data_IF_885721966126
#
_entry.id   IF_885721966126
#
_cell.length_a   1.000
_cell.length_b   1.000
_cell.length_c   1.000
_cell.angle_alpha   90.00
_cell.angle_beta   90.00
_cell.angle_gamma   90.00
#
_symmetry.space_group_name_H-M   'P 1'
#
loop_
_entity.id
_entity.type
_entity.pdbx_description
1 polymer ?
#
# COMPACT_ATOMS: atom_id res chain seq x y z
N UNK A 1 -33.49 -0.71 -9.51
CA UNK A 1 -32.83 -0.86 -8.80
C UNK A 1 -33.73 -0.62 -7.38
N UNK A 2 -34.40 -2.04 -6.72
CA UNK A 2 -35.91 -1.73 -5.81
C UNK A 2 -34.71 -0.77 -4.70
N UNK A 3 -35.37 -0.80 -3.58
CA UNK A 3 -34.35 -0.06 -2.46
C UNK A 3 -33.40 -1.34 -1.33
N UNK A 4 -34.08 -2.25 -1.53
CA UNK A 4 -33.58 -3.19 -0.79
C UNK A 4 -32.15 -3.87 -1.32
N UNK A 5 -32.56 -3.81 -2.98
CA UNK A 5 -31.21 -4.30 -3.62
C UNK A 5 -29.80 -3.43 -3.63
N UNK A 6 -30.18 -2.08 -3.31
CA UNK A 6 -29.47 -0.73 -2.91
C UNK A 6 -28.91 -1.15 -1.84
N UNK A 7 -29.01 -1.57 -0.45
CA UNK A 7 -29.12 -1.78 0.74
C UNK A 7 -27.64 -3.38 0.56
N UNK A 8 -28.57 -4.01 -0.16
CA UNK A 8 -27.40 -5.41 -0.04
C UNK A 8 -26.14 -4.88 -0.75
N UNK A 9 -26.05 -4.25 -1.85
CA UNK A 9 -24.89 -3.97 -2.42
C UNK A 9 -23.80 -3.33 -1.77
N UNK A 10 -24.05 -2.19 -0.63
CA UNK A 10 -23.62 -1.42 0.08
C UNK A 10 -23.12 -1.95 0.78
N UNK A 11 -24.09 -2.87 1.71
CA UNK A 11 -23.37 -3.75 2.32
C UNK A 11 -21.95 -4.76 2.42
N UNK A 12 -22.65 -5.35 1.08
CA UNK A 12 -21.35 -6.55 0.55
C UNK A 12 -20.11 -4.89 -0.13
N UNK A 13 -19.90 -3.99 -0.22
CA UNK A 13 -19.21 -2.84 -0.82
C UNK A 13 -18.55 -2.83 0.53
N UNK A 14 -19.52 -2.52 2.07
CA UNK A 14 -18.62 -2.53 2.94
C UNK A 14 -17.79 -3.43 3.78
N UNK A 15 -18.16 -4.34 3.40
CA UNK A 15 -17.53 -6.05 3.97
C UNK A 15 -16.28 -6.03 3.61
N UNK A 16 -16.43 -5.75 1.81
CA UNK A 16 -15.16 -6.24 0.93
C UNK A 16 -14.00 -5.24 1.19
N UNK A 17 -14.89 -3.93 1.13
CA UNK A 17 -14.20 -2.48 1.84
C UNK A 17 -13.13 -3.19 2.81
N UNK A 18 -13.80 -3.14 4.37
CA UNK A 18 -12.94 -3.46 5.35
C UNK A 18 -12.22 -4.89 5.32
N UNK A 19 -12.08 -6.06 4.28
CA UNK A 19 -11.12 -6.75 4.02
C UNK A 19 -10.21 -6.21 3.55
N UNK A 20 -10.21 -5.22 2.14
CA UNK A 20 -9.07 -4.35 1.63
C UNK A 20 -8.51 -3.96 2.60
N UNK A 21 -9.12 -2.92 3.59
CA UNK A 21 -8.83 -2.12 4.32
C UNK A 21 -7.68 -2.60 5.63
N UNK A 22 -7.73 -4.24 5.82
CA UNK A 22 -6.87 -5.02 6.51
C UNK A 22 -5.30 -4.42 6.61
N UNK A 23 -4.94 -4.29 5.13
CA UNK A 23 -3.50 -4.05 4.99
C UNK A 23 -3.55 -2.42 5.56
N UNK A 24 -3.52 -1.81 5.17
CA UNK A 24 -3.15 0.14 6.12
C UNK A 24 -3.87 -0.60 7.22
N UNK A 25 -4.68 -1.20 7.92
CA UNK A 25 -4.48 -1.24 9.11
C UNK A 25 -3.89 -1.81 10.40
N UNK A 26 -3.49 -2.98 9.35
CA UNK A 26 -1.98 -3.69 9.74
C UNK A 26 -1.02 -2.78 9.73
N UNK A 27 -0.34 -1.90 9.03
CA UNK A 27 0.46 -1.08 8.97
C UNK A 27 0.62 -0.23 9.64
N UNK A 28 -0.40 0.56 9.62
CA UNK A 28 -0.42 2.57 9.85
C UNK A 28 -1.33 2.07 11.56
N UNK A 29 -1.82 1.26 12.06
CA UNK A 29 -2.24 1.60 12.98
C UNK A 29 -1.85 1.36 14.26
N UNK A 30 -0.31 0.58 14.27
CA UNK A 30 0.41 0.15 15.02
C UNK A 30 1.87 1.47 15.24
N UNK A 31 1.89 2.34 14.02
CA UNK A 31 3.18 3.26 13.68
C UNK A 31 2.86 4.30 14.88
N UNK A 32 2.14 4.65 15.75
CA UNK A 32 2.17 5.85 16.97
C UNK A 32 3.15 5.07 18.46
N UNK A 33 3.29 3.54 18.09
CA UNK A 33 3.53 3.11 19.24
C UNK A 33 4.73 2.48 18.77
N UNK A 34 5.74 2.95 17.98
CA UNK A 34 6.53 2.84 17.17
C UNK A 34 8.13 3.19 18.77
N UNK A 35 7.99 4.35 19.14
CA UNK A 35 8.94 4.60 20.35
C UNK A 35 8.34 3.65 21.35
N UNK A 36 7.57 3.11 21.68
CA UNK A 36 7.18 2.71 23.08
C UNK A 36 8.13 1.27 22.76
N UNK A 37 7.98 0.73 21.79
CA UNK A 37 8.11 -0.42 20.83
C UNK A 37 9.61 -0.96 21.66
N UNK A 38 10.35 0.32 21.25
CA UNK A 38 12.22 0.43 21.16
C UNK A 38 12.65 0.21 22.75
N UNK A 39 11.50 1.13 22.99
CA UNK A 39 11.80 1.14 25.12
C UNK A 39 11.46 -0.16 25.42
N UNK A 40 10.25 -0.99 24.99
CA UNK A 40 9.79 -1.99 25.87
C UNK A 40 10.93 -3.26 25.82
N UNK A 41 11.20 -2.82 24.34
CA UNK A 41 12.39 -4.48 23.76
C UNK A 41 13.70 -4.06 24.23
N UNK A 42 14.05 -2.84 24.02
CA UNK A 42 15.24 -2.11 24.58
C UNK A 42 16.13 -2.58 23.37
N UNK A 43 15.81 -1.84 21.94
CA UNK A 43 16.06 -2.20 20.52
C UNK A 43 16.39 -1.17 20.02
N UNK A 44 16.35 -1.39 18.82
CA UNK A 44 16.69 -0.04 17.87
C UNK A 44 15.96 0.44 16.76
N UNK A 45 15.68 1.87 16.57
CA UNK A 45 14.66 1.85 15.62
C UNK A 45 14.36 1.13 14.68
N UNK A 46 15.70 0.58 13.91
CA UNK A 46 15.92 -0.37 12.66
C UNK A 46 15.25 -1.16 12.84
N UNK A 47 15.20 -2.53 14.10
CA UNK A 47 14.82 -3.87 14.68
C UNK A 47 13.46 -3.65 14.50
N UNK A 48 12.50 -2.23 14.85
CA UNK A 48 11.30 -1.97 14.84
C UNK A 48 10.84 -1.74 13.44
N UNK A 49 11.47 -0.68 12.55
CA UNK A 49 11.09 -1.11 11.16
C UNK A 49 10.98 -2.20 10.44
N UNK A 50 12.32 -3.12 10.77
CA UNK A 50 11.81 -4.26 10.40
C UNK A 50 11.01 -5.19 10.28
N UNK A 51 9.90 -5.06 11.65
CA UNK A 51 8.87 -5.49 11.91
C UNK A 51 7.52 -4.89 10.96
N UNK A 52 7.74 -3.88 10.47
CA UNK A 52 7.11 -3.07 9.08
C UNK A 52 7.62 -4.01 8.01
N UNK A 53 9.00 -4.22 7.80
CA UNK A 53 9.41 -5.10 6.58
C UNK A 53 9.04 -5.90 6.63
N UNK A 54 9.21 -6.31 7.50
CA UNK A 54 8.14 -8.29 7.59
C UNK A 54 6.81 -8.38 7.11
N UNK A 55 5.94 -7.58 7.77
CA UNK A 55 4.80 -7.05 7.39
C UNK A 55 4.39 -6.93 5.81
N UNK A 56 5.24 -5.72 5.13
CA UNK A 56 4.64 -5.39 4.03
C UNK A 56 5.05 -6.90 2.83
N UNK A 57 6.68 -7.54 3.07
CA UNK A 57 6.93 -8.64 2.30
C UNK A 57 5.99 -10.01 2.99
N UNK A 58 4.93 -9.78 3.96
CA UNK A 58 4.62 -10.67 3.89
C UNK A 58 3.08 -10.20 3.38
N UNK A 59 2.53 -9.11 3.46
CA UNK A 59 1.65 -8.89 1.83
C UNK A 59 1.69 -8.97 0.35
N UNK A 60 2.92 -8.48 0.41
CA UNK A 60 3.52 -8.41 -0.73
C UNK A 60 3.75 -9.63 -1.63
N UNK A 61 4.37 -10.76 -0.60
CA UNK A 61 4.47 -12.26 -1.02
C UNK A 61 2.89 -12.93 -1.25
N UNK A 62 1.95 -13.12 0.08
CA UNK A 62 0.85 -13.18 0.31
C UNK A 62 0.11 -13.02 -0.59
N UNK A 63 -0.25 -11.48 -1.63
CA UNK A 63 -0.76 -11.43 -2.76
C UNK A 63 -1.06 -12.30 -3.98
N UNK A 64 0.49 -12.30 -4.54
CA UNK A 64 0.80 -13.54 -5.30
C UNK A 64 0.04 -14.89 -5.20
N UNK A 65 0.18 -15.51 -3.78
CA UNK A 65 -0.13 -16.55 -3.40
C UNK A 65 -1.89 -16.74 -3.02
N UNK A 66 -1.94 -15.40 -2.35
CA UNK A 66 -3.63 -15.86 -2.12
C UNK A 66 -4.76 -15.80 -3.29
N UNK A 67 -4.07 -14.85 -4.66
CA UNK A 67 -4.61 -15.01 -5.78
C UNK A 67 -5.19 -16.24 -6.41
N UNK A 68 -3.88 -16.80 -6.44
CA UNK A 68 -3.91 -18.31 -6.85
C UNK A 68 -4.63 -19.04 -6.15
N UNK A 69 -4.68 -19.22 -4.90
CA UNK A 69 -5.44 -20.45 -4.33
C UNK A 69 -6.46 -19.93 -4.02
N UNK A 70 -7.20 -18.59 -4.28
CA UNK A 70 -8.67 -18.15 -4.39
C UNK A 70 -8.80 -19.30 -5.23
N UNK A 71 -8.08 -18.87 -6.67
CA UNK A 71 -8.62 -19.30 -8.23
C UNK A 71 -9.04 -20.65 -8.22
N UNK A 72 -8.30 -21.46 -7.54
CA UNK A 72 -8.12 -23.22 -7.50
C UNK A 72 -9.22 -23.55 -6.15
N UNK A 73 -9.79 -22.80 -5.57
CA UNK A 73 -10.13 -23.46 -3.74
C UNK A 73 -11.24 -22.83 -3.95
N UNK A 74 -11.38 -21.76 -4.34
CA UNK A 74 -12.56 -20.96 -4.66
C UNK A 74 -12.44 -20.00 -3.78
N UNK A 75 -13.29 -18.55 -3.51
CA UNK A 75 -12.72 -17.41 -2.53
C UNK A 75 -13.34 -17.72 -0.94
N UNK A 76 -13.99 -18.40 -0.22
CA UNK A 76 -14.55 -18.53 0.45
C UNK A 76 -13.48 -19.19 1.59
N UNK A 77 -13.09 -20.29 1.08
CA UNK A 77 -12.16 -20.98 2.13
C UNK A 77 -11.09 -20.60 2.19
N UNK A 78 -10.01 -20.04 1.31
CA UNK A 78 -8.55 -18.90 1.42
C UNK A 78 -9.15 -17.81 2.24
N UNK A 79 -10.14 -17.49 2.16
CA UNK A 79 -10.21 -16.14 3.17
C UNK A 79 -10.43 -16.70 4.46
N UNK A 80 -11.40 -17.72 4.55
CA UNK A 80 -11.56 -18.03 6.38
C UNK A 80 -10.84 -18.58 6.68
N UNK A 81 -9.48 -19.26 6.19
CA UNK A 81 -8.56 -19.49 6.95
C UNK A 81 -7.42 -18.64 6.73
N UNK A 82 -7.46 -17.42 6.16
CA UNK A 82 -6.41 -16.41 6.14
C UNK A 82 -6.98 -15.40 7.22
N UNK A 83 -8.45 -15.05 7.35
CA UNK A 83 -8.80 -14.51 8.68
C UNK A 83 -8.46 -15.25 9.83
N UNK A 84 -8.67 -15.97 9.82
CA UNK A 84 -7.84 -17.30 11.23
C UNK A 84 -6.57 -17.18 11.27
N UNK A 85 -6.00 -16.95 10.85
CA UNK A 85 -4.54 -16.89 10.75
C UNK A 85 -4.35 -15.46 11.05
N UNK A 86 -4.73 -14.75 10.26
CA UNK A 86 -4.84 -12.86 10.54
C UNK A 86 -4.81 -12.96 11.96
N UNK A 87 -5.94 -13.66 12.85
CA UNK A 87 -6.43 -13.37 14.41
C UNK A 87 -5.54 -13.90 14.95
N UNK A 88 -4.95 -15.25 14.89
CA UNK A 88 -3.75 -16.25 15.34
C UNK A 88 -2.03 -15.05 15.10
N UNK A 89 -2.38 -14.80 14.18
CA UNK A 89 -1.28 -13.46 14.20
C UNK A 89 -0.80 -12.56 14.70
N UNK A 90 -2.04 -12.05 15.13
CA UNK A 90 -2.44 -10.61 15.61
C UNK A 90 -2.30 -11.03 17.00
N UNK A 91 -2.59 -11.84 17.81
CA UNK A 91 -2.59 -12.19 19.41
C UNK A 91 -1.09 -12.61 19.35
N UNK A 92 -0.39 -13.35 18.12
CA UNK A 92 1.11 -13.85 18.67
C UNK A 92 2.04 -12.53 18.65
N UNK A 93 1.60 -11.50 17.59
CA UNK A 93 2.22 -10.18 17.74
C UNK A 93 1.69 -9.72 19.15
N UNK A 94 0.88 -9.13 20.14
CA UNK A 94 0.84 -8.92 20.89
C UNK A 94 1.37 -9.66 22.37
N UNK A 95 1.32 -10.73 22.58
CA UNK A 95 2.24 -11.35 23.33
C UNK A 95 3.69 -11.61 22.67
N UNK A 96 3.80 -11.43 21.98
CA UNK A 96 5.47 -11.83 21.57
C UNK A 96 6.81 -11.13 22.69
N UNK A 97 7.15 -11.91 23.19
CA UNK A 97 8.19 -12.01 23.57
C UNK A 97 9.68 -10.86 23.88
N UNK A 98 10.27 -11.06 22.50
CA UNK A 98 11.19 -10.24 21.89
C UNK A 98 11.02 -9.53 20.38
N UNK A 99 11.87 -8.93 20.05
CA UNK A 99 11.35 -8.17 18.91
C UNK A 99 11.79 -9.03 17.99
N UNK A 100 12.33 -10.17 17.67
CA UNK A 100 12.45 -11.07 16.99
C UNK A 100 11.19 -12.07 16.58
N UNK A 101 10.79 -12.50 17.61
CA UNK A 101 8.87 -13.11 17.36
C UNK A 101 8.47 -12.08 16.91
N UNK A 102 8.49 -10.92 17.43
CA UNK A 102 7.65 -9.80 16.72
C UNK A 102 7.46 -9.39 15.59
N UNK A 103 8.74 -9.35 14.68
CA UNK A 103 8.87 -9.27 13.21
C UNK A 103 8.69 -10.40 12.70
N UNK A 104 9.04 -11.77 13.32
CA UNK A 104 8.21 -13.07 12.30
C UNK A 104 6.91 -13.63 12.00
N UNK A 105 5.80 -12.94 13.64
CA UNK A 105 4.62 -13.23 13.39
C UNK A 105 4.18 -11.99 12.79
N UNK A 106 4.61 -10.74 12.47
CA UNK A 106 4.36 -9.53 11.62
C UNK A 106 4.36 -9.78 9.82
N UNK A 107 5.22 -10.98 10.03
CA UNK A 107 5.40 -11.59 8.05
C UNK A 107 3.96 -11.94 8.27
N UNK A 108 4.06 -13.35 9.19
CA UNK A 108 2.94 -14.37 9.53
C UNK A 108 0.83 -13.09 8.87
N UNK A 109 1.27 -11.92 9.91
CA UNK A 109 0.16 -11.49 9.77
C UNK A 109 0.41 -10.69 8.45
N UNK A 110 1.13 -9.92 7.83
CA UNK A 110 0.94 -9.20 6.33
C UNK A 110 0.46 -10.31 5.35
N UNK A 111 1.01 -11.58 5.54
CA UNK A 111 0.87 -12.41 4.75
C UNK A 111 -0.37 -13.21 4.94
N UNK A 112 -1.28 -13.13 5.66
CA UNK A 112 -2.85 -13.06 5.78
C UNK A 112 -3.91 -12.33 5.91
N UNK A 113 -3.20 -10.91 5.83
CA UNK A 113 -4.18 -9.45 5.75
C UNK A 113 -4.19 -9.48 3.84
N UNK A 114 -2.93 -10.38 3.16
CA UNK A 114 -3.04 -10.46 1.97
C UNK A 114 -4.55 -11.00 1.16
N UNK A 115 -4.61 -11.79 1.90
CA UNK A 115 -5.82 -12.30 1.39
C UNK A 115 -7.32 -11.70 1.53
N UNK A 116 -7.47 -10.52 2.40
CA UNK A 116 -8.41 -9.98 2.47
C UNK A 116 -8.58 -8.93 1.06
N UNK A 117 -7.25 -7.95 0.74
CA UNK A 117 -7.22 -7.29 -0.50
C UNK A 117 -7.66 -7.71 -2.04
N UNK A 118 -6.75 -8.93 -1.97
CA UNK A 118 -7.10 -9.74 -3.36
C UNK A 118 -8.57 -10.51 -3.70
N UNK A 119 -8.64 -10.77 -2.79
CA UNK A 119 -10.08 -11.96 -2.89
C UNK A 119 -11.00 -10.52 -2.70
N UNK A 120 -10.90 -9.65 -2.21
CA UNK A 120 -12.40 -8.69 -2.36
C UNK A 120 -12.40 -8.54 -3.48
N UNK A 121 -11.46 -7.59 -4.16
CA UNK A 121 -11.57 -7.68 -5.75
C UNK A 121 -11.91 -8.59 -6.82
N UNK A 122 -11.51 -9.85 -6.21
CA UNK A 122 -11.94 -11.02 -6.80
C UNK A 122 -13.61 -11.28 -6.79
N UNK A 123 -14.06 -11.62 -5.87
CA UNK A 123 -15.00 -11.71 -5.32
C UNK A 123 -16.12 -10.16 -6.29
N UNK A 124 -15.60 -9.27 -6.06
CA UNK A 124 -16.53 -8.24 -6.96
C UNK A 124 -16.36 -8.33 -8.53
N UNK A 125 -15.48 -8.93 -8.69
CA UNK A 125 -15.68 -9.40 -10.34
C UNK A 125 -16.21 -10.74 -10.43
N UNK A 126 -15.89 -11.60 -9.69
CA UNK A 126 -17.03 -12.92 -9.84
C UNK A 126 -18.38 -12.00 -9.96
N UNK A 127 -19.04 -11.21 -8.87
CA UNK A 127 -20.54 -10.86 -9.14
C UNK A 127 -20.95 -9.85 -9.86
N UNK A 128 -19.97 -8.73 -10.35
CA UNK A 128 -20.53 -7.83 -10.97
C UNK A 128 -19.41 -7.63 -12.92
N UNK A 129 -20.26 -6.90 -13.26
CA UNK A 129 -19.60 -6.87 -14.48
C UNK A 129 -19.98 -5.44 -15.40
N UNK A 130 -19.11 -5.05 -16.39
CA UNK A 130 -19.30 -3.50 -17.25
C UNK A 130 -19.99 -2.01 -16.19
N UNK A 131 -20.48 -1.61 -16.31
CA UNK A 131 -20.59 -0.33 -15.31
C UNK A 131 -21.18 -0.54 -13.71
N UNK A 132 -21.69 -1.90 -13.85
CA UNK A 132 -21.83 -2.11 -12.08
C UNK A 132 -20.64 -2.27 -11.59
N UNK A 133 -19.81 -3.01 -12.60
CA UNK A 133 -18.85 -2.99 -11.23
C UNK A 133 -17.31 -2.14 -11.29
N UNK A 134 -17.91 -1.66 -12.45
CA UNK A 134 -16.68 -0.19 -12.48
C UNK A 134 -17.66 0.72 -10.70
N UNK A 135 -18.92 0.83 -10.82
CA UNK A 135 -19.57 1.65 -9.46
C UNK A 135 -19.22 0.53 -8.55
N UNK A 136 -19.48 -0.63 -8.45
CA UNK A 136 -18.85 -1.13 -6.88
C UNK A 136 -17.63 -1.18 -6.56
N UNK A 137 -16.43 -1.18 -7.44
CA UNK A 137 -14.83 -0.81 -7.24
C UNK A 137 -14.69 0.62 -6.95
N UNK A 138 -15.60 1.78 -7.10
CA UNK A 138 -15.56 2.60 -6.32
C UNK A 138 -16.10 3.13 -5.24
N UNK A 139 -16.55 2.28 -5.01
CA UNK A 139 -16.94 1.53 -3.40
C UNK A 139 -16.35 1.29 -2.64
N UNK A 140 -15.42 0.18 -3.13
CA UNK A 140 -14.34 -0.89 -2.78
C UNK A 140 -13.21 0.63 -2.39
N UNK A 141 -12.49 1.22 -3.40
CA UNK A 141 -12.07 2.06 -3.05
C UNK A 141 -11.52 3.24 -2.44
N UNK A 142 -12.99 3.17 -2.23
CA UNK A 142 -13.67 4.54 -1.55
C UNK A 142 -13.03 4.14 0.29
N UNK A 143 -13.66 3.10 0.40
CA UNK A 143 -13.53 2.64 2.06
C UNK A 143 -12.23 2.19 2.36
N UNK A 144 -11.00 1.82 0.91
CA UNK A 144 -9.81 1.19 0.81
C UNK A 144 -8.85 2.74 1.28
N UNK A 145 -9.30 3.51 0.75
CA UNK A 145 -8.77 4.74 0.72
C UNK A 145 -8.93 5.62 2.59
N UNK A 146 -9.99 5.18 2.81
CA UNK A 146 -9.81 5.62 4.45
C UNK A 146 -8.93 4.92 5.01
N UNK A 147 -8.56 3.57 4.93
CA UNK A 147 -8.02 3.08 5.82
C UNK A 147 -6.59 3.48 6.42
N UNK A 148 -5.83 4.80 5.26
CA UNK A 148 -4.69 4.93 5.76
C UNK A 148 -4.75 6.42 6.65
N UNK A 149 -5.88 6.99 6.28
CA UNK A 149 -6.87 7.80 7.44
C UNK A 149 -6.80 7.94 8.74
N UNK A 150 -7.71 6.29 8.83
CA UNK A 150 -8.92 6.08 9.95
C UNK A 150 -7.35 5.48 11.25
N UNK A 151 -6.62 4.45 10.13
CA UNK A 151 -5.46 3.40 10.83
C UNK A 151 -4.74 4.46 12.15
N UNK A 152 -4.19 4.70 11.79
CA UNK A 152 -3.26 5.67 12.77
C UNK A 152 -4.30 6.45 13.70
N UNK A 153 -5.13 7.00 13.51
CA UNK A 153 -6.08 7.69 14.36
C UNK A 153 -6.28 6.64 15.56
N UNK A 154 -7.26 5.49 14.95
CA UNK A 154 -7.35 4.44 15.59
C UNK A 154 -6.33 3.66 16.40
N UNK A 155 -5.49 3.62 15.73
CA UNK A 155 -4.20 3.34 16.78
C UNK A 155 -3.93 4.45 17.69
N UNK A 156 -3.57 5.67 17.39
CA UNK A 156 -3.39 6.41 18.60
C UNK A 156 -4.72 6.16 19.97
N UNK A 157 -6.22 6.13 19.44
CA UNK A 157 -7.35 6.25 20.28
C UNK A 157 -6.52 4.92 21.05
N UNK A 158 -6.49 3.93 20.87
CA UNK A 158 -6.20 2.79 21.65
C UNK A 158 -5.30 2.79 22.41
N UNK A 159 -3.65 3.55 21.78
CA UNK A 159 -2.93 3.64 22.60
C UNK A 159 -3.15 4.65 24.07
N UNK A 160 -4.07 5.29 24.01
CA UNK A 160 -4.34 6.49 25.27
C UNK A 160 -5.01 6.29 26.44
N UNK A 161 -5.41 4.71 26.34
CA UNK A 161 -6.05 3.47 27.40
C UNK A 161 -5.19 2.53 27.30
N UNK A 162 -4.14 2.05 26.58
CA UNK A 162 -3.24 0.99 26.51
C UNK A 162 -2.23 1.40 26.57
N UNK A 163 -1.38 0.29 25.85
CA UNK A 163 -0.01 0.30 25.22
C UNK A 163 -0.17 -0.83 23.69
N UNK A 164 1.31 -0.61 23.38
CA UNK A 164 1.49 -1.01 21.85
C UNK A 164 0.69 -2.46 21.67
N UNK A 165 0.78 -2.99 22.71
CA UNK A 165 0.04 -4.46 22.65
C UNK A 165 -1.28 -4.72 22.80
N UNK A 166 -2.13 -3.64 23.29
CA UNK A 166 -3.71 -3.02 23.06
C UNK A 166 -3.75 -2.79 21.44
N UNK A 167 -2.93 -2.05 20.54
CA UNK A 167 -3.23 -1.88 19.26
C UNK A 167 -3.21 -3.33 17.84
N UNK A 168 -2.14 -4.58 19.11
CA UNK A 168 -2.46 -5.81 18.01
C UNK A 168 -3.83 -6.75 18.55
N UNK A 169 -4.23 -6.38 20.15
CA UNK A 169 -5.41 -7.29 20.51
C UNK A 169 -6.88 -6.21 19.36
N UNK A 170 -6.82 -4.99 19.10
CA UNK A 170 -7.82 -4.42 18.83
C UNK A 170 -7.75 -4.66 16.86
N UNK A 171 -6.69 -5.36 16.10
CA UNK A 171 -6.26 -6.09 15.13
C UNK A 171 -6.92 -7.65 15.11
N UNK A 172 -6.55 -7.75 16.80
CA UNK A 172 -7.03 -9.34 16.26
C UNK A 172 -8.64 -8.97 16.79
N UNK A 173 -9.54 -8.58 17.28
CA UNK A 173 -10.68 -7.86 17.24
C UNK A 173 -11.33 -7.94 15.80
N UNK A 174 -10.67 -6.90 15.00
CA UNK A 174 -10.74 -7.17 13.54
C UNK A 174 -11.04 -8.65 13.13
N UNK A 175 -9.51 -9.04 13.22
CA UNK A 175 -9.51 -10.21 12.41
C UNK A 175 -10.70 -11.76 12.91
N UNK A 176 -11.09 -11.20 14.22
CA UNK A 176 -12.41 -12.26 14.84
C UNK A 176 -13.76 -11.64 13.80
N UNK A 177 -13.70 -10.38 13.81
CA UNK A 177 -15.52 -9.95 13.32
C UNK A 177 -15.31 -10.48 11.84
N UNK A 178 -14.16 -10.08 11.17
CA UNK A 178 -13.80 -10.42 9.66
C UNK A 178 -13.86 -12.12 9.51
N UNK A 179 -13.24 -12.97 10.45
CA UNK A 179 -13.28 -14.10 10.08
C UNK A 179 -15.11 -14.97 10.48
N UNK A 180 -15.53 -14.52 11.63
CA UNK A 180 -17.00 -14.39 11.72
C UNK A 180 -17.92 -13.79 10.79
N UNK A 181 -17.60 -12.78 9.44
CA UNK A 181 -18.42 -12.84 9.03
C UNK A 181 -18.15 -13.38 7.44
N UNK A 182 -16.49 -13.37 7.48
CA UNK A 182 -16.35 -14.67 6.34
C UNK A 182 -17.18 -15.62 6.03
N UNK A 183 -17.35 -16.62 7.97
CA UNK A 183 -17.97 -17.70 7.73
C UNK A 183 -19.50 -17.75 7.67
N UNK A 184 -20.26 -16.61 8.10
CA UNK A 184 -21.83 -16.91 8.28
C UNK A 184 -22.23 -15.70 7.16
N UNK A 185 -21.72 -14.38 6.69
CA UNK A 185 -22.18 -13.88 5.88
C UNK A 185 -21.53 -13.75 4.36
N UNK A 186 -20.34 -14.17 4.43
CA UNK A 186 -20.14 -14.85 2.95
C UNK A 186 -20.19 -16.05 1.87
N UNK A 187 -21.09 -15.81 1.41
CA UNK A 187 -21.36 -16.98 0.01
C UNK A 187 -19.92 -17.26 -0.69
N UNK A 188 -19.89 -18.70 -1.09
CA UNK A 188 -19.10 -18.97 -2.57
C UNK A 188 -19.32 -17.80 -3.46
N UNK A 189 -18.71 -17.22 -4.05
CA UNK A 189 -18.83 -16.56 -5.33
C UNK A 189 -18.34 -17.45 -6.83
N UNK A 190 -16.98 -18.20 -6.84
CA UNK A 190 -16.56 -18.99 -7.57
C UNK A 190 -17.18 -20.28 -7.71
N UNK A 191 -17.74 -20.94 -8.87
CA UNK A 191 -18.64 -21.91 -9.04
C UNK A 191 -17.44 -22.75 -8.86
N UNK A 192 -17.73 -24.25 -8.72
CA UNK A 192 -16.59 -25.18 -8.84
C UNK A 192 -16.02 -25.12 -10.28
N UNK A 193 -16.78 -25.36 -11.61
CA UNK A 193 -16.88 -25.40 -12.65
C UNK A 193 -16.26 -24.43 -13.19
N UNK A 194 -16.21 -23.55 -12.89
CA UNK A 194 -15.39 -22.21 -13.33
C UNK A 194 -13.62 -21.98 -12.32
N UNK A 195 -13.30 -22.96 -11.60
CA UNK A 195 -12.24 -22.70 -10.63
C UNK A 195 -11.12 -23.21 -11.81
N UNK A 196 -9.88 -22.36 -12.41
CA UNK A 196 -8.66 -22.89 -12.77
C UNK A 196 -7.77 -23.69 -11.80
N UNK A 197 -7.58 -24.88 -12.51
CA UNK A 197 -6.46 -25.22 -11.82
C UNK A 197 -5.11 -24.29 -12.08
N UNK A 198 -4.57 -24.46 -10.76
CA UNK A 198 -3.71 -22.94 -10.88
C UNK A 198 -2.54 -23.43 -11.70
N UNK A 199 -2.18 -22.65 -12.87
CA UNK A 199 -0.93 -23.29 -13.32
C UNK A 199 0.30 -22.43 -13.05
N UNK A 200 0.66 -22.69 -12.02
CA UNK A 200 1.31 -21.55 -11.14
C UNK A 200 2.88 -21.22 -12.09
N UNK A 201 3.33 -22.53 -12.74
CA UNK A 201 4.30 -22.12 -14.03
C UNK A 201 4.07 -21.05 -14.91
N UNK A 202 2.62 -21.48 -15.22
CA UNK A 202 1.75 -20.22 -16.67
C UNK A 202 1.95 -18.84 -16.00
N UNK A 203 1.57 -18.57 -15.01
CA UNK A 203 1.38 -17.51 -13.87
C UNK A 203 3.27 -16.76 -13.74
N UNK A 204 4.09 -17.68 -13.53
CA UNK A 204 5.49 -16.96 -13.26
C UNK A 204 6.07 -16.65 -14.82
N UNK A 205 5.51 -17.53 -16.03
CA UNK A 205 6.09 -17.20 -17.00
C UNK A 205 5.42 -15.72 -17.55
N UNK A 206 4.06 -15.63 -17.63
CA UNK A 206 3.73 -14.75 -17.48
C UNK A 206 3.70 -13.17 -16.78
N UNK A 207 4.87 -13.42 -16.17
CA UNK A 207 5.36 -12.46 -14.93
C UNK A 207 6.56 -12.42 -15.83
N UNK A 208 7.47 -13.34 -16.24
CA UNK A 208 8.88 -13.32 -17.10
C UNK A 208 8.37 -12.84 -17.94
N UNK A 209 7.24 -12.62 -18.80
CA UNK A 209 6.79 -12.09 -20.28
C UNK A 209 6.77 -10.62 -19.79
N UNK A 210 6.20 -10.04 -19.05
CA UNK A 210 5.74 -8.33 -18.13
C UNK A 210 7.15 -7.96 -18.05
N UNK A 211 7.89 -8.46 -17.06
CA UNK A 211 9.63 -8.15 -17.10
C UNK A 211 10.50 -8.02 -18.02
N UNK A 212 10.30 -8.91 -18.99
CA UNK A 212 10.44 -7.79 -20.51
C UNK A 212 10.35 -7.43 -21.38
N UNK A 213 8.86 -6.46 -21.10
CA UNK A 213 8.49 -5.22 -21.30
C UNK A 213 9.28 -3.92 -21.12
N UNK A 214 9.68 -3.27 -22.06
CA UNK A 214 10.73 -2.11 -20.98
C UNK A 214 9.35 -1.13 -20.85
N UNK A 215 8.56 -0.60 -21.85
CA UNK A 215 7.52 -0.14 -21.18
C UNK A 215 7.21 -0.07 -19.73
N UNK A 216 6.52 -1.48 -19.79
CA UNK A 216 5.48 -1.73 -18.76
C UNK A 216 6.73 -1.77 -17.35
N UNK A 217 7.97 -1.99 -17.53
CA UNK A 217 9.14 -2.15 -16.04
C UNK A 217 9.16 -1.12 -16.04
N UNK A 218 9.41 0.32 -17.08
CA UNK A 218 9.39 1.37 -16.56
C UNK A 218 8.23 2.34 -15.67
N UNK A 219 7.39 1.99 -16.03
CA UNK A 219 5.98 2.56 -15.41
C UNK A 219 5.93 1.67 -14.37
N UNK A 220 6.00 0.67 -14.20
CA UNK A 220 5.67 -0.42 -12.71
C UNK A 220 6.61 0.08 -11.62
N UNK A 221 7.85 0.21 -12.23
CA UNK A 221 9.25 0.94 -11.24
C UNK A 221 9.24 2.48 -10.95
N UNK A 222 8.51 3.39 -12.22
CA UNK A 222 8.43 4.55 -11.07
C UNK A 222 7.10 4.44 -9.91
N UNK A 223 6.08 3.61 -10.66
CA UNK A 223 5.15 4.13 -9.58
C UNK A 223 5.38 3.05 -8.32
N UNK A 224 6.10 1.66 -8.07
CA UNK A 224 6.64 1.33 -7.38
C UNK A 224 7.64 1.98 -6.16
N UNK A 225 8.78 2.25 -6.60
CA UNK A 225 9.64 3.30 -6.56
C UNK A 225 9.22 4.43 -5.58
N UNK A 226 8.22 4.84 -6.07
CA UNK A 226 7.27 6.03 -5.61
C UNK A 226 6.98 5.90 -4.59
N UNK A 227 6.31 4.72 -4.20
CA UNK A 227 5.56 3.86 -3.06
C UNK A 227 6.43 3.52 -1.95
N UNK A 228 7.72 3.06 -2.59
CA UNK A 228 8.39 2.73 -1.71
C UNK A 228 9.06 4.03 -0.32
N UNK A 229 9.19 4.76 -1.56
CA UNK A 229 9.36 6.16 -0.54
C UNK A 229 8.02 6.83 -0.03
N UNK A 230 7.17 6.52 -0.02
CA UNK A 230 5.77 6.77 0.89
C UNK A 230 6.41 5.45 2.35
N UNK A 231 6.91 4.38 2.54
CA UNK A 231 6.96 3.18 3.21
C UNK A 231 8.39 3.87 3.90
N UNK A 232 9.34 4.27 3.33
CA UNK A 232 10.46 5.32 4.08
C UNK A 232 9.48 6.59 5.13
N UNK A 233 8.29 7.39 4.10
CA UNK A 233 8.29 7.90 4.90
C UNK A 233 7.50 7.64 6.01
N UNK A 234 6.44 6.12 5.97
CA UNK A 234 5.46 5.60 6.96
C UNK A 234 6.63 4.99 8.25
N UNK A 235 7.39 4.34 7.72
CA UNK A 235 8.28 3.93 8.74
C UNK A 235 9.36 4.91 9.85
N UNK A 236 9.45 6.11 8.98
CA UNK A 236 10.90 7.26 9.67
C UNK A 236 9.77 8.00 10.80
N UNK A 237 8.83 8.34 10.49
CA UNK A 237 7.89 9.82 10.45
C UNK A 237 7.64 9.40 12.07
N UNK A 238 7.15 7.76 12.36
CA UNK A 238 7.18 8.09 13.94
C UNK A 238 7.65 8.38 14.93
N UNK A 239 8.86 7.74 14.65
CA UNK A 239 10.38 8.18 15.34
C UNK A 239 10.62 10.26 15.25
N UNK A 240 10.30 10.22 13.80
CA UNK A 240 10.83 11.81 13.59
C UNK A 240 9.93 12.58 14.30
N UNK A 241 8.48 12.60 13.98
CA UNK A 241 7.78 13.50 15.43
C UNK A 241 7.61 13.38 16.71
N UNK A 242 8.21 11.85 16.95
CA UNK A 242 7.33 11.93 18.73
C UNK A 242 8.81 12.20 19.27
N UNK A 243 10.32 11.77 18.84
CA UNK A 243 11.44 12.06 19.33
C UNK A 243 12.17 13.09 19.36
N UNK A 244 12.21 13.34 18.01
CA UNK A 244 13.13 14.74 17.36
C UNK A 244 12.50 15.53 18.20
N UNK A 245 10.67 15.91 17.26
CA UNK A 245 10.03 16.94 17.80
C UNK A 245 8.63 17.34 18.73
N UNK A 246 9.11 15.94 19.62
CA UNK A 246 8.18 15.76 21.29
C UNK A 246 6.72 15.72 20.37
N UNK A 247 6.29 15.41 19.40
CA UNK A 247 4.65 15.45 19.15
C UNK A 247 4.13 14.22 20.16
N UNK A 248 2.79 14.67 20.45
CA UNK A 248 2.35 13.23 20.89
C UNK A 248 1.93 11.94 20.09
N UNK A 249 1.61 10.86 21.05
CA UNK A 249 1.17 9.57 19.31
C UNK A 249 -0.31 10.26 18.88
N UNK A 250 -1.30 10.97 19.64
CA UNK A 250 -2.12 11.76 18.83
C UNK A 250 -2.19 13.16 17.65
N UNK A 251 -1.03 13.72 18.06
CA UNK A 251 -0.54 14.44 17.32
C UNK A 251 0.10 14.06 15.70
N UNK A 252 0.94 12.69 16.13
CA UNK A 252 1.53 12.41 15.31
C UNK A 252 0.55 11.41 14.37
N UNK A 253 -0.75 10.98 14.69
CA UNK A 253 -2.02 10.30 14.23
C UNK A 253 -2.37 11.33 13.14
N UNK A 254 -2.17 12.86 13.90
CA UNK A 254 -3.06 13.37 13.05
C UNK A 254 -2.60 14.13 12.04
N UNK A 255 -0.98 14.59 12.26
CA UNK A 255 -0.14 15.06 10.88
C UNK A 255 0.14 13.63 9.96
N UNK A 256 -0.16 12.54 10.46
CA UNK A 256 0.03 11.30 9.67
C UNK A 256 -0.87 10.99 8.65
N UNK A 257 -2.28 11.12 8.99
CA UNK A 257 -3.68 10.73 8.69
C UNK A 257 -3.60 12.14 7.69
N UNK A 258 -3.06 13.43 7.81
CA UNK A 258 -3.48 14.48 6.45
C UNK A 258 -2.86 14.01 5.42
N UNK A 259 -1.91 13.54 5.69
CA UNK A 259 -0.70 13.01 4.18
C UNK A 259 -1.56 11.96 3.99
N UNK A 260 -2.82 11.31 4.40
CA UNK A 260 -3.97 10.61 3.42
C UNK A 260 -4.63 11.44 2.63
N UNK A 261 -5.41 12.52 3.32
CA UNK A 261 -6.17 13.72 2.46
C UNK A 261 -4.63 13.91 1.20
N UNK A 262 -3.83 14.36 1.33
CA UNK A 262 -3.06 14.74 0.52
C UNK A 262 -3.03 14.02 -0.80
N UNK A 263 -2.76 11.95 -0.43
CA UNK A 263 -2.65 11.35 -1.26
C UNK A 263 -4.04 11.53 -2.18
N UNK A 264 -5.25 11.72 -1.67
CA UNK A 264 -6.76 11.88 -1.99
C UNK A 264 -6.56 12.90 -2.64
N UNK A 265 -6.04 14.42 -2.20
CA UNK A 265 -6.13 15.38 -3.32
C UNK A 265 -5.77 14.72 -4.90
N UNK A 266 -4.20 14.41 -4.83
CA UNK A 266 -3.32 13.93 -5.84
C UNK A 266 -4.05 13.27 -6.60
N UNK A 267 -4.66 12.28 -6.28
CA UNK A 267 -5.84 11.08 -7.55
C UNK A 267 -6.84 11.71 -7.46
N UNK A 268 -7.43 12.10 -6.90
CA UNK A 268 -8.78 13.26 -7.81
C UNK A 268 -7.76 14.28 -8.54
N UNK A 269 -7.43 14.93 -8.45
CA UNK A 269 -6.67 15.89 -9.58
C UNK A 269 -6.36 15.50 -11.09
N UNK A 270 -5.66 14.18 -10.87
CA UNK A 270 -5.78 13.61 -11.79
C UNK A 270 -7.10 12.82 -12.89
N UNK A 271 -8.10 12.63 -11.54
CA UNK A 271 -9.06 11.80 -11.93
C UNK A 271 -10.28 13.27 -12.52
N UNK A 272 -10.42 14.19 -11.97
CA UNK A 272 -11.09 15.50 -12.68
C UNK A 272 -10.30 15.71 -13.69
N UNK A 273 -9.25 15.73 -14.15
CA UNK A 273 -8.38 16.70 -15.12
C UNK A 273 -7.90 15.36 -16.52
N UNK A 274 -8.08 14.77 -16.02
CA UNK A 274 -7.87 13.19 -17.38
C UNK A 274 -8.69 13.28 -18.60
N UNK A 275 -9.47 14.07 -18.47
CA UNK A 275 -10.17 14.48 -20.23
C UNK A 275 -9.16 15.88 -20.91
N UNK A 276 -8.30 16.60 -20.35
CA UNK A 276 -7.57 17.71 -20.76
C UNK A 276 -6.18 17.57 -20.55
N UNK A 277 -5.51 16.80 -19.95
CA UNK A 277 -3.91 16.68 -19.22
C UNK A 277 -3.62 14.85 -19.86
N UNK A 278 -3.18 14.99 -20.69
CA UNK A 278 -2.43 13.29 -21.25
C UNK A 278 -2.20 12.55 -19.25
N UNK A 279 -1.95 11.50 -19.14
CA UNK A 279 -1.83 10.55 -17.90
C UNK A 279 0.17 11.09 -18.04
N UNK A 280 0.48 10.69 -19.01
CA UNK A 280 2.27 11.06 -19.10
C UNK A 280 2.34 12.20 -18.75
N UNK A 281 1.87 13.57 -19.14
CA UNK A 281 1.74 14.84 -18.39
C UNK A 281 1.70 14.58 -17.08
N UNK A 282 0.55 14.21 -16.41
CA UNK A 282 0.41 13.58 -15.42
C UNK A 282 1.64 12.88 -14.45
N UNK A 283 2.26 12.27 -14.66
CA UNK A 283 3.44 11.61 -14.63
C UNK A 283 4.70 11.90 -13.98
N UNK A 284 4.83 13.01 -15.38
CA UNK A 284 6.24 13.50 -15.49
C UNK A 284 5.80 14.71 -13.86
N UNK A 285 4.58 15.45 -13.88
CA UNK A 285 4.82 16.45 -12.76
C UNK A 285 4.71 16.04 -11.67
N UNK A 286 3.66 14.27 -11.32
CA UNK A 286 4.06 13.79 -10.13
C UNK A 286 5.65 13.38 -9.82
N UNK A 287 6.22 13.14 -10.54
CA UNK A 287 7.55 12.87 -10.40
C UNK A 287 8.59 13.94 -10.17
N UNK A 288 8.09 15.18 -10.67
CA UNK A 288 9.09 16.50 -10.70
C UNK A 288 8.57 17.18 -9.17
N UNK A 289 7.24 16.94 -8.77
CA UNK A 289 6.86 17.64 -7.42
C UNK A 289 7.43 16.86 -6.56
N UNK A 290 7.50 15.66 -6.40
CA UNK A 290 8.27 14.59 -5.35
C UNK A 290 9.68 14.66 -5.25
N UNK A 291 10.65 15.19 -6.87
CA UNK A 291 11.81 15.52 -6.67
C UNK A 291 11.85 16.62 -5.66
N UNK A 292 11.20 17.76 -6.56
CA UNK A 292 11.48 18.76 -5.71
C UNK A 292 10.89 19.08 -4.22
N UNK A 293 10.05 18.61 -3.60
CA UNK A 293 9.40 18.35 -2.36
C UNK A 293 10.74 17.29 -1.47
N UNK A 294 11.05 16.38 -2.38
CA UNK A 294 12.60 15.59 -1.46
C UNK A 294 13.34 16.20 -1.10
N UNK A 295 13.99 17.22 -2.20
CA UNK A 295 15.19 17.96 -2.07
C UNK A 295 14.84 18.66 -0.76
N UNK A 296 13.61 19.52 -0.49
CA UNK A 296 13.25 20.57 0.75
C UNK A 296 13.54 19.90 1.67
N UNK A 297 12.96 18.33 1.86
CA UNK A 297 12.86 17.31 2.95
C UNK A 297 14.30 17.27 3.28
N UNK A 298 15.14 16.76 2.15
CA UNK A 298 16.77 16.73 2.88
C UNK A 298 17.23 18.32 3.65
N UNK A 299 17.02 19.16 2.88
CA UNK A 299 17.12 20.19 3.11
C UNK A 299 16.89 20.75 4.79
N UNK A 300 15.72 20.74 4.96
CA UNK A 300 15.12 21.12 6.21
C UNK A 300 15.97 20.07 7.34
N UNK A 301 15.73 18.70 6.62
CA UNK A 301 16.13 17.72 7.96
C UNK A 301 17.76 18.15 8.16
N UNK A 302 18.53 18.55 7.71
CA UNK A 302 20.11 19.19 7.41
C UNK A 302 20.36 20.50 8.16
N UNK A 303 19.34 21.18 8.67
CA UNK A 303 19.01 22.02 8.91
C UNK A 303 18.54 22.19 10.44
N UNK A 304 18.20 21.02 10.45
CA UNK A 304 17.29 21.09 11.66
C UNK A 304 16.34 21.85 12.03
N UNK A 305 15.81 22.24 10.45
CA UNK A 305 14.42 23.12 10.30
C UNK A 305 13.00 22.63 11.74
N UNK A 306 12.22 23.64 11.55
CA UNK A 306 11.29 23.60 12.25
C UNK A 306 10.25 22.40 11.86
N UNK A 307 9.38 21.70 12.57
CA UNK A 307 8.05 20.40 12.25
C UNK A 307 7.53 21.21 11.05
N UNK A 308 7.01 22.14 10.74
CA UNK A 308 6.32 22.64 9.76
C UNK A 308 6.98 22.40 8.54
N UNK A 309 7.89 23.16 8.65
CA UNK A 309 8.59 22.96 7.42
C UNK A 309 9.42 21.82 7.04
N UNK A 310 9.10 20.45 7.49
CA UNK A 310 9.05 19.07 7.34
C UNK A 310 7.91 18.37 6.81
N UNK A 311 6.58 18.62 7.79
CA UNK A 311 5.52 18.22 7.07
C UNK A 311 4.51 18.78 5.83
N UNK A 312 5.19 20.21 5.63
CA UNK A 312 4.31 20.47 4.10
C UNK A 312 4.94 19.96 2.93
N UNK A 313 6.42 20.10 3.12
CA UNK A 313 6.79 19.32 1.83
C UNK A 313 6.36 17.79 1.90
N UNK A 314 6.55 16.88 2.83
CA UNK A 314 6.31 15.69 3.11
C UNK A 314 4.72 15.67 2.70
N UNK A 315 3.71 16.62 2.69
CA UNK A 315 2.39 16.76 2.54
C UNK A 315 2.45 17.10 0.61
N UNK A 316 3.32 17.73 0.03
CA UNK A 316 3.35 17.05 -1.19
C UNK A 316 3.90 16.51 -1.77
N UNK A 317 4.98 15.57 -1.11
CA UNK A 317 5.90 14.54 -1.52
C UNK A 317 4.31 13.35 -1.42
N UNK A 318 3.63 13.38 -0.83
CA UNK A 318 2.87 12.17 -0.37
C UNK A 318 1.32 12.55 -1.79
N UNK A 319 0.92 13.64 -1.61
CA UNK A 319 0.34 14.37 -2.85
C UNK A 319 0.51 14.00 -4.41
N UNK A 320 1.76 13.68 -4.48
CA UNK A 320 3.00 13.68 -5.87
C UNK A 320 2.68 12.16 -6.10
N UNK A 321 2.55 11.12 -5.25
CA UNK A 321 2.56 10.02 -5.05
C UNK A 321 1.01 9.59 -5.65
N UNK A 322 0.07 9.94 -5.04
CA UNK A 322 -1.64 9.92 -5.95
C UNK A 322 -1.32 10.16 -7.26
N UNK A 323 -0.64 11.60 -7.28
CA UNK A 323 -0.77 11.96 -9.09
C UNK A 323 -0.05 11.10 -9.48
N UNK A 324 1.05 10.46 -9.35
CA UNK A 324 2.26 9.32 -9.94
C UNK A 324 1.14 7.69 -10.03
N UNK A 325 0.92 7.72 -9.12
CA UNK A 325 -0.21 6.04 -8.83
C UNK A 325 -1.18 6.13 -9.59
N UNK A 326 -1.83 7.34 -9.90
CA UNK A 326 -3.15 7.31 -10.58
C UNK A 326 -2.59 7.18 -12.14
N UNK A 327 -2.00 8.12 -12.56
CA UNK A 327 -1.09 8.05 -14.24
C UNK A 327 -0.44 6.57 -14.27
N UNK A 328 0.24 6.73 -13.79
CA UNK A 328 0.94 5.29 -14.18
C UNK A 328 0.46 3.54 -14.25
N UNK A 329 -0.73 3.52 -13.21
CA UNK A 329 -1.52 2.79 -13.45
C UNK A 329 -2.07 2.36 -15.07
N UNK A 330 -2.79 3.28 -15.49
CA UNK A 330 -2.89 2.93 -17.21
C UNK A 330 -2.22 3.05 -18.03
N UNK A 331 -1.07 3.87 -18.13
CA UNK A 331 -0.09 3.43 -18.75
C UNK A 331 0.88 2.56 -19.00
N UNK A 332 1.28 1.56 -17.48
CA UNK A 332 1.57 0.47 -17.75
C UNK A 332 0.22 -0.58 -18.31
N UNK A 333 -0.55 -0.62 -17.87
CA UNK A 333 -1.79 -1.65 -18.43
C UNK A 333 -1.59 -1.23 -19.71
N UNK A 334 -1.47 -0.58 -20.89
CA UNK A 334 -2.06 -0.12 -22.04
C UNK A 334 -2.02 -1.21 -22.66
N UNK A 335 -0.84 -1.85 -23.03
CA UNK A 335 0.07 -2.79 -23.86
C UNK A 335 -0.42 -4.02 -23.04
N UNK A 336 -0.90 -3.99 -22.33
CA UNK A 336 -1.22 -5.77 -21.12
C UNK A 336 -2.37 -6.37 -21.15
N UNK A 337 -2.81 -6.00 -22.36
CA UNK A 337 -4.75 -6.37 -21.96
C UNK A 337 -4.39 -7.95 -22.19
N UNK A 338 -3.79 -8.83 -22.50
CA UNK A 338 -3.70 -10.14 -22.18
C UNK A 338 -3.22 -10.91 -21.32
N UNK A 339 -2.49 -9.82 -20.70
CA UNK A 339 -1.49 -10.49 -19.14
C UNK A 339 -2.60 -9.71 -18.01
N UNK A 340 -3.51 -8.77 -18.19
CA UNK A 340 -4.23 -7.99 -17.18
C UNK A 340 -4.14 -7.76 -15.83
N UNK A 341 -4.52 -9.13 -15.77
CA UNK A 341 -4.72 -10.02 -14.18
C UNK A 341 -3.21 -10.02 -14.01
N UNK A 342 -1.72 -10.67 -14.36
CA UNK A 342 -0.41 -10.79 -14.08
C UNK A 342 -0.17 -9.40 -14.11
N UNK A 343 -0.17 -8.68 -14.79
CA UNK A 343 0.12 -6.89 -14.52
C UNK A 343 -0.35 -6.69 -13.55
N UNK A 344 -1.43 -6.17 -13.23
CA UNK A 344 -2.36 -5.72 -11.95
C UNK A 344 -1.79 -6.42 -10.93
N UNK A 345 -1.32 -7.80 -10.94
CA UNK A 345 -0.53 -8.25 -9.62
C UNK A 345 0.91 -7.69 -9.10
N UNK A 346 1.97 -7.73 -10.43
CA UNK A 346 3.12 -7.13 -10.13
C UNK A 346 2.88 -5.57 -10.12
N UNK A 347 2.06 -4.81 -10.22
CA UNK A 347 1.80 -3.39 -9.78
C UNK A 347 1.22 -3.18 -8.81
N UNK A 348 0.57 -3.80 -7.97
CA UNK A 348 0.54 -4.24 -6.76
C UNK A 348 1.63 -4.47 -6.01
N UNK A 349 2.17 -5.52 -6.46
CA UNK A 349 3.14 -6.20 -5.65
C UNK A 349 4.42 -5.66 -5.40
N UNK A 350 5.57 -5.08 -6.79
CA UNK A 350 6.30 -4.47 -6.26
C UNK A 350 6.32 -3.70 -5.36
N UNK A 351 5.59 -2.31 -5.26
CA UNK A 351 5.49 -1.38 -3.93
C UNK A 351 5.75 -1.92 -2.96
N UNK A 352 5.15 -2.97 -2.29
CA UNK A 352 5.70 -3.83 -1.15
C UNK A 352 7.05 -4.41 -0.88
N UNK A 353 7.55 -5.13 -2.25
CA UNK A 353 8.85 -5.69 -1.77
C UNK A 353 10.25 -4.16 -2.36
N UNK A 354 9.56 -3.21 -2.99
CA UNK A 354 10.67 -2.04 -2.80
C UNK A 354 10.52 -1.56 -1.29
N UNK A 355 8.97 -1.23 -0.75
CA UNK A 355 9.27 -0.44 0.48
C UNK A 355 9.74 -1.75 1.69
N UNK A 356 9.71 -2.62 1.66
CA UNK A 356 10.05 -3.52 2.59
C UNK A 356 11.99 -3.28 2.60
N UNK A 357 12.53 -3.37 1.44
CA UNK A 357 14.17 -3.09 0.89
C UNK A 357 14.38 -1.38 1.99
N UNK A 358 13.33 -0.37 1.84
CA UNK A 358 13.91 0.75 2.16
C UNK A 358 13.38 1.55 2.91
N UNK A 359 12.87 0.29 3.62
CA UNK A 359 11.50 0.98 5.43
C UNK A 359 12.76 0.92 6.64
N UNK A 360 13.56 0.22 6.67
CA UNK A 360 14.24 -0.59 7.40
C UNK A 360 15.98 0.82 7.37
N UNK A 361 16.29 1.55 5.70
CA UNK A 361 17.11 1.84 5.87
C UNK A 361 17.25 3.68 6.22
N UNK A 362 15.79 3.80 6.86
CA UNK A 362 15.71 5.21 7.69
C UNK A 362 15.91 5.19 9.27
N UNK A 363 16.10 4.14 9.76
CA UNK A 363 16.58 3.80 11.11
C UNK A 363 18.25 4.00 11.12
N UNK A 364 18.91 3.88 10.43
CA UNK A 364 19.96 3.12 10.29
C UNK A 364 21.33 3.74 11.09
N UNK A 365 20.62 5.59 11.01
CA UNK A 365 21.28 6.42 11.67
C UNK A 365 20.98 7.00 13.23
N UNK A 366 19.40 6.26 13.67
CA UNK A 366 19.18 6.23 15.19
C UNK A 366 17.90 7.28 15.89
N UNK A 367 17.50 7.50 16.10
CA UNK A 367 16.12 8.18 16.81
C UNK A 367 16.60 10.04 16.73
N UNK A 368 17.91 10.42 16.21
CA UNK A 368 18.45 11.71 16.45
C UNK A 368 18.39 12.50 15.19
N UNK A 369 17.97 11.92 14.27
CA UNK A 369 18.56 12.76 12.89
C UNK A 369 17.55 12.22 11.66
N UNK A 370 16.47 13.29 11.39
CA UNK A 370 15.72 13.55 9.88
C UNK A 370 16.30 12.57 8.84
N UNK A 371 17.76 12.92 8.45
CA UNK A 371 18.35 13.39 7.32
C UNK A 371 18.58 12.03 6.69
N UNK A 372 18.77 10.76 7.51
CA UNK A 372 18.20 9.56 6.57
C UNK A 372 16.96 9.19 5.58
N UNK A 373 16.36 10.06 6.23
CA UNK A 373 14.49 10.07 5.68
C UNK A 373 14.59 10.52 4.18
N UNK A 374 14.92 12.19 4.21
CA UNK A 374 15.24 12.71 3.62
C UNK A 374 16.18 12.65 2.18
N UNK A 375 17.40 11.84 2.90
CA UNK A 375 18.17 10.80 1.25
C UNK A 375 17.51 9.91 0.60
N UNK A 376 16.81 8.97 1.48
CA UNK A 376 15.94 8.18 0.75
C UNK A 376 14.80 8.25 -0.13
N UNK A 377 14.11 9.14 0.34
CA UNK A 377 13.18 9.69 -0.20
C UNK A 377 13.60 10.76 -1.89
N UNK A 378 14.58 11.23 -1.04
CA UNK A 378 15.99 11.86 -2.73
C UNK A 378 15.88 10.68 -3.63
N UNK A 379 16.36 9.91 -2.80
CA UNK A 379 16.50 8.92 -3.96
C UNK A 379 15.88 7.78 -4.66
N UNK A 380 14.71 7.55 -4.08
CA UNK A 380 13.53 7.19 -5.14
C UNK A 380 12.89 8.26 -6.02
N UNK A 381 12.89 9.61 -5.36
CA UNK A 381 12.24 9.86 -6.68
C UNK A 381 13.21 10.24 -7.43
N UNK A 382 14.34 10.30 -7.54
CA UNK A 382 15.69 10.28 -8.71
C UNK A 382 15.62 9.31 -9.32
N UNK A 383 15.23 7.80 -8.46
CA UNK A 383 15.48 6.48 -9.56
C UNK A 383 13.73 6.53 -9.77
N UNK A 384 12.85 6.88 -9.43
CA UNK A 384 11.76 7.37 -10.28
C UNK A 384 11.36 7.82 -11.30
N UNK A 385 12.28 8.64 -11.36
CA UNK A 385 12.38 9.29 -12.73
C UNK A 385 13.54 9.06 -13.47
N UNK A 386 14.03 8.15 -13.11
CA UNK A 386 15.17 7.84 -14.17
C UNK A 386 14.43 6.37 -14.75
N UNK A 387 13.82 5.54 -14.01
CA UNK A 387 12.81 4.35 -14.72
C UNK A 387 11.90 4.86 -15.39
N UNK A 388 11.67 5.95 -15.48
CA UNK A 388 10.33 6.92 -16.40
C UNK A 388 11.20 7.57 -17.79
N UNK A 389 12.26 8.00 -17.75
CA UNK A 389 13.17 8.10 -18.88
C UNK A 389 13.67 7.19 -19.22
N UNK A 390 14.05 6.39 -18.81
CA UNK A 390 15.07 5.37 -19.58
C UNK A 390 14.43 4.34 -20.25
N UNK A 391 13.48 3.90 -19.58
CA UNK A 391 11.98 2.46 -19.63
C UNK A 391 10.76 3.00 -19.95
N UNK A 392 10.00 3.84 -19.40
CA UNK A 392 9.15 4.15 -19.58
C UNK A 392 8.48 4.95 -20.69
N UNK A 393 9.89 6.14 -21.22
CA UNK A 393 9.11 6.89 -22.10
C UNK A 393 9.08 6.30 -23.58
N UNK A 394 8.15 6.21 -24.02
CA UNK A 394 8.12 5.62 -25.87
C UNK A 394 9.39 6.35 -26.63
N UNK A 395 10.13 6.14 -26.85
CA UNK A 395 11.19 6.58 -28.33
C UNK A 395 10.04 7.39 -28.96
N UNK A 396 10.14 8.43 -29.38
CA UNK A 396 9.22 9.22 -30.62
C UNK A 396 9.89 8.81 -31.68
N UNK A 397 9.46 7.85 -32.27
CA UNK A 397 9.68 7.21 -34.11
C UNK A 397 9.79 8.81 -34.39
N UNK A 398 10.60 9.54 -34.99
CA UNK A 398 10.85 10.55 -36.09
C UNK A 398 10.17 9.77 -36.89
N UNK A 399 9.40 9.73 -37.61
CA UNK A 399 8.86 9.30 -38.59
C UNK A 399 9.62 10.12 -39.27
N UNK A 400 10.65 10.34 -40.21
CA UNK A 400 10.85 11.27 -41.43
C UNK A 400 10.38 10.76 -42.72
N UNK A 401 9.20 11.36 -42.61
CA UNK A 401 8.79 11.41 -44.08
C UNK A 401 9.57 11.70 -44.98
N UNK A 402 10.64 11.83 -45.00
CA UNK A 402 11.58 12.39 -46.23
C UNK A 402 10.26 12.24 -47.87
N UNK A 403 9.69 13.21 -47.93
CA UNK A 403 9.43 13.51 -49.21
C UNK A 403 9.75 12.73 -50.25
N UNK A 404 9.47 11.89 -51.21
CA UNK A 404 9.66 11.35 -52.40
C UNK A 404 9.02 12.27 -53.69
N UNK A 405 9.35 12.96 -54.48
CA UNK A 405 8.83 13.62 -55.33
C UNK A 405 8.28 12.84 -56.45
#
# INVERSE_FOLDING_TARGET
MTKKNSQKVFGLALLLGLFSTLGPFTIDMYLPAFPEIVKQFDTTPSLVQLSLTACLLGLGIGQLVMGSLSDAHGRRIPLLISMAAYLAASLACAFSPNIGLLIAFRFIQGFAASAGIVISRAIARDLYSGHELTKFFSLLLLVGNLGPLVAPVSGSGVLSFTNWKGVFIALALLGIYLTVMTKFGLKETLPADRRSSSNFVQQLQNYGSLLRDRQFVGYMLAQGIMIAGVFAYVSGTPFIYQDIYGVSPTGFALLFGSNGISLIIGSQLVGRMSHRVSEQTFLLVGLLLALLASVVVLVVAFLHGPLFALVIPLFIFVASIGITSTAAFPLAMESQSHMAGSAAALLGVIPFLLGAVVSPLVGIAGEDTAVPLGVIILLTSVAAMLSYFLLGKKKSTLITNVTSV
#
